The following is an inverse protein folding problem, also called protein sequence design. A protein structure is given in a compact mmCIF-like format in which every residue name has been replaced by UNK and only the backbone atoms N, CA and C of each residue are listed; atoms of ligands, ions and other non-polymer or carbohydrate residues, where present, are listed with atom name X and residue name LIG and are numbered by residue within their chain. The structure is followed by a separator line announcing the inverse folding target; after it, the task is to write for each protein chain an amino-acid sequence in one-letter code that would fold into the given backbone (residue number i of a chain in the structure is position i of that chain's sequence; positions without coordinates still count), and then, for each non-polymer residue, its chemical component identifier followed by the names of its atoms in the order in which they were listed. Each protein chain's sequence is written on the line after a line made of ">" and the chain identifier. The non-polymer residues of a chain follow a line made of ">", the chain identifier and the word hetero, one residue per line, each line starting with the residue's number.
data_IF_812370852553
#
_entry.id   IF_812370852553
#
_cell.length_a   1.000
_cell.length_b   1.000
_cell.length_c   1.000
_cell.angle_alpha   90.00
_cell.angle_beta   90.00
_cell.angle_gamma   90.00
#
_symmetry.space_group_name_H-M   'P 1'
#
loop_
_entity.id
_entity.type
_entity.pdbx_description
1 polymer ?
#
# COMPACT_ATOMS: atom_id res chain seq x y z
N UNK A 1 1.82 -16.82 18.29
CA UNK A 1 3.32 -17.14 18.78
C UNK A 1 4.16 -16.64 17.75
N UNK A 2 4.37 -17.24 16.87
CA UNK A 2 5.44 -16.96 15.28
C UNK A 2 5.50 -15.52 15.39
N UNK A 3 4.35 -14.90 15.07
CA UNK A 3 4.75 -13.54 14.49
C UNK A 3 5.09 -12.30 15.26
N UNK A 4 4.76 -12.44 17.01
CA UNK A 4 5.51 -11.74 17.81
C UNK A 4 6.98 -12.32 17.90
N UNK A 5 7.14 -13.31 18.12
CA UNK A 5 8.95 -13.72 17.31
C UNK A 5 9.41 -12.72 16.52
N UNK A 6 8.96 -12.66 15.31
CA UNK A 6 9.13 -12.36 14.13
C UNK A 6 9.34 -10.35 14.11
N UNK A 7 8.07 -10.01 14.73
CA UNK A 7 7.94 -8.76 15.06
C UNK A 7 9.59 -7.96 16.06
N UNK A 8 9.20 -8.73 16.97
CA UNK A 8 10.31 -8.99 18.26
C UNK A 8 12.00 -8.64 17.67
N UNK A 9 11.94 -9.54 16.38
CA UNK A 9 13.26 -9.97 16.02
C UNK A 9 13.62 -8.58 14.90
N UNK A 10 12.80 -8.19 14.43
CA UNK A 10 12.45 -7.10 13.32
C UNK A 10 13.00 -5.77 13.94
N UNK A 11 12.26 -5.59 15.14
CA UNK A 11 12.29 -4.37 16.13
C UNK A 11 13.87 -4.68 16.91
N UNK A 12 14.39 -5.72 17.22
CA UNK A 12 16.35 -5.65 17.34
C UNK A 12 16.49 -5.29 16.53
N UNK A 13 17.15 -5.82 15.17
CA UNK A 13 17.33 -5.33 13.93
C UNK A 13 17.32 -3.83 13.62
N UNK A 14 16.04 -3.32 13.36
CA UNK A 14 15.91 -2.54 13.39
C UNK A 14 16.36 -1.04 14.25
N UNK A 15 16.51 -1.65 15.68
CA UNK A 15 17.70 -0.52 16.78
C UNK A 15 18.90 -0.83 16.51
N UNK A 16 19.35 -1.98 16.23
CA UNK A 16 21.15 -2.16 15.55
C UNK A 16 21.15 -1.83 14.23
N UNK A 17 20.45 -1.38 13.51
CA UNK A 17 20.52 -0.86 12.07
C UNK A 17 20.58 1.18 12.05
N UNK A 18 19.92 1.37 13.28
CA UNK A 18 19.65 2.88 13.73
C UNK A 18 21.00 3.09 14.72
N UNK A 19 21.61 2.41 14.94
CA UNK A 19 22.79 2.36 16.11
C UNK A 19 24.08 2.44 14.98
N UNK A 20 23.79 1.73 13.92
CA UNK A 20 25.24 1.76 13.01
C UNK A 20 24.82 2.87 11.81
N UNK A 21 23.54 3.89 11.90
CA UNK A 21 23.34 4.75 10.98
C UNK A 21 23.20 4.64 9.60
N UNK A 22 22.44 2.90 9.56
CA UNK A 22 21.64 2.75 8.29
C UNK A 22 20.15 2.37 8.15
N UNK A 23 19.43 3.25 7.24
CA UNK A 23 18.12 3.13 7.01
C UNK A 23 17.85 1.53 6.43
N UNK A 24 17.15 0.93 6.97
CA UNK A 24 16.97 -0.49 6.91
C UNK A 24 16.19 -0.61 5.64
N UNK A 25 15.47 0.37 4.86
CA UNK A 25 14.72 0.61 4.21
C UNK A 25 13.44 -0.85 3.69
N UNK A 26 13.84 -1.76 2.64
CA UNK A 26 13.19 -2.74 2.32
C UNK A 26 13.15 -4.09 3.49
N UNK A 27 14.72 -3.58 3.84
CA UNK A 27 15.75 -4.86 4.61
C UNK A 27 14.49 -5.31 5.73
N UNK A 28 13.88 -4.81 6.33
CA UNK A 28 13.75 -5.57 7.42
C UNK A 28 11.87 -6.41 6.89
N UNK A 29 11.51 -5.56 5.85
CA UNK A 29 10.20 -6.43 5.40
C UNK A 29 10.60 -7.39 4.77
N UNK A 30 11.98 -7.72 3.87
CA UNK A 30 11.89 -8.47 2.99
C UNK A 30 12.03 -10.00 4.42
N UNK A 31 13.23 -9.77 5.01
CA UNK A 31 12.78 -10.75 6.22
C UNK A 31 11.97 -11.32 6.98
N UNK A 32 11.23 -10.63 7.12
CA UNK A 32 9.46 -10.84 7.63
C UNK A 32 9.09 -11.76 6.91
N UNK A 33 8.20 -11.08 5.86
CA UNK A 33 8.15 -11.93 4.46
C UNK A 33 8.52 -12.62 4.39
N UNK A 34 9.97 -13.19 3.91
CA UNK A 34 10.52 -14.74 3.92
C UNK A 34 9.92 -15.72 4.58
N UNK A 35 9.86 -15.27 6.13
CA UNK A 35 9.90 -15.88 7.29
C UNK A 35 8.38 -16.23 7.21
N UNK A 36 7.62 -14.89 7.04
CA UNK A 36 6.03 -15.73 7.27
C UNK A 36 5.41 -14.81 5.99
N UNK A 37 5.15 -15.11 4.72
CA UNK A 37 4.22 -14.40 3.69
C UNK A 37 2.87 -13.70 3.76
N UNK A 38 2.36 -14.48 5.39
CA UNK A 38 0.62 -13.85 5.36
C UNK A 38 0.91 -13.35 7.09
N UNK A 39 2.12 -12.55 7.28
CA UNK A 39 2.63 -11.75 8.41
C UNK A 39 1.73 -10.55 8.50
N UNK A 40 1.08 -9.91 6.98
CA UNK A 40 -0.11 -8.97 7.06
C UNK A 40 -1.21 -9.23 7.75
N UNK A 41 -1.63 -10.31 8.27
CA UNK A 41 -2.94 -10.52 8.79
C UNK A 41 -2.35 -10.77 10.56
N UNK A 42 -1.35 -10.67 11.07
CA UNK A 42 -0.80 -10.32 12.54
C UNK A 42 -1.15 -8.62 12.52
N UNK A 43 -1.24 -7.81 11.94
CA UNK A 43 -1.21 -6.35 12.09
C UNK A 43 -2.64 -5.91 12.27
N UNK A 44 -3.36 -5.19 13.62
CA UNK A 44 -4.05 -4.78 14.09
C UNK A 44 -4.46 -3.38 13.48
N UNK A 45 -4.93 -3.17 12.79
CA UNK A 45 -5.05 -1.62 12.41
C UNK A 45 -6.64 -0.89 12.48
N UNK A 46 -6.78 -0.02 13.60
CA UNK A 46 -7.84 0.50 13.74
C UNK A 46 -8.00 1.97 13.75
N UNK A 47 -7.30 2.89 12.17
CA UNK A 47 -7.51 3.82 12.06
C UNK A 47 -7.79 3.88 10.19
N UNK A 48 -7.89 4.26 9.39
CA UNK A 48 -8.28 4.41 8.09
C UNK A 48 -6.89 4.11 7.20
N UNK A 49 -6.69 3.47 6.43
CA UNK A 49 -5.72 2.75 5.19
C UNK A 49 -6.29 3.49 3.77
N UNK A 50 -5.32 4.10 3.82
CA UNK A 50 -5.05 4.85 2.25
C UNK A 50 -3.90 4.55 1.43
N UNK A 51 -4.51 3.88 0.30
CA UNK A 51 -3.58 3.27 -0.78
C UNK A 51 -3.78 4.13 -2.29
N UNK A 52 -1.90 4.56 -2.61
CA UNK A 52 -2.27 5.30 -4.13
C UNK A 52 -1.30 4.26 -4.66
N UNK A 53 -2.21 4.28 -5.71
CA UNK A 53 -0.97 3.22 -7.09
C UNK A 53 -1.10 4.04 -8.46
N UNK A 54 -0.30 3.67 -9.37
CA UNK A 54 -0.13 4.22 -10.45
C UNK A 54 1.02 4.15 -11.26
N UNK A 55 1.39 4.00 -12.47
CA UNK A 55 2.78 4.26 -12.88
C UNK A 55 3.54 5.24 -13.11
N UNK A 56 2.74 6.77 -13.00
CA UNK A 56 3.31 7.85 -12.68
C UNK A 56 2.52 8.74 -11.60
N UNK A 57 3.02 9.33 -10.93
CA UNK A 57 2.71 10.56 -9.69
C UNK A 57 2.24 9.74 -8.46
N UNK A 58 2.41 8.55 -8.48
CA UNK A 58 1.73 8.13 -6.91
C UNK A 58 2.81 8.81 -5.95
N UNK A 59 3.80 8.71 -5.70
CA UNK A 59 4.79 9.29 -4.24
C UNK A 59 4.29 10.96 -4.72
N UNK A 60 4.56 11.15 -5.63
CA UNK A 60 4.01 13.34 -5.42
C UNK A 60 2.06 12.90 -4.56
N UNK A 61 1.59 12.33 -5.31
CA UNK A 61 -0.15 11.99 -4.49
C UNK A 61 0.03 11.53 -3.15
N UNK A 62 0.54 10.59 -3.06
CA UNK A 62 0.71 9.74 -1.54
C UNK A 62 1.21 10.97 -0.76
N UNK A 63 2.65 11.44 -0.82
CA UNK A 63 2.96 12.91 0.23
C UNK A 63 2.05 14.05 -0.21
N UNK A 64 0.94 14.21 -0.95
CA UNK A 64 0.00 15.39 -0.31
C UNK A 64 -0.46 15.07 0.03
N UNK A 65 -1.15 13.80 0.09
CA UNK A 65 -2.12 13.22 1.37
C UNK A 65 -1.87 13.43 2.67
N UNK A 66 -0.53 12.65 2.31
CA UNK A 66 0.14 12.43 3.37
C UNK A 66 0.58 14.15 4.64
N UNK A 67 0.83 14.74 3.92
CA UNK A 67 1.15 16.33 4.28
C UNK A 67 0.08 16.96 4.45
N UNK A 68 -1.11 16.57 3.82
CA UNK A 68 -2.40 17.33 4.06
C UNK A 68 -3.25 16.54 5.19
N UNK A 69 -2.84 15.64 5.84
CA UNK A 69 -3.43 14.97 6.88
C UNK A 69 -2.76 15.34 8.24
N UNK A 70 -1.14 15.28 7.94
CA UNK A 70 -0.72 16.23 9.14
C UNK A 70 -0.59 17.41 9.53
N UNK A 71 -0.88 18.23 8.53
CA UNK A 71 -1.00 19.99 8.36
C UNK A 71 -2.42 19.47 9.42
N UNK A 72 -3.14 19.21 9.10
CA UNK A 72 -4.98 18.90 10.10
C UNK A 72 -4.28 17.97 11.16
N UNK A 73 -3.04 18.18 11.89
CA UNK A 73 -2.93 17.35 13.66
C UNK A 73 -2.76 16.31 13.89
N UNK A 74 -2.92 15.59 12.37
CA UNK A 74 -3.22 14.24 12.17
C UNK A 74 -1.95 13.22 12.11
N UNK A 75 -1.76 12.07 13.12
CA UNK A 75 -0.26 11.09 13.01
C UNK A 75 -0.33 10.09 11.99
N UNK A 76 0.45 10.59 11.09
CA UNK A 76 0.10 9.68 9.97
C UNK A 76 1.65 8.77 9.55
N UNK A 77 1.42 7.75 9.23
CA UNK A 77 2.37 6.92 9.02
C UNK A 77 2.43 6.65 7.68
N UNK A 78 3.50 6.78 6.78
CA UNK A 78 3.67 6.50 5.10
C UNK A 78 4.58 5.84 4.83
N UNK A 79 5.17 5.21 3.81
CA UNK A 79 6.54 4.63 3.14
C UNK A 79 6.82 5.47 2.26
N UNK A 80 7.40 6.84 2.79
CA UNK A 80 8.02 8.52 1.90
C UNK A 80 8.97 7.48 1.40
N UNK A 81 10.13 6.73 1.74
CA UNK A 81 11.32 6.50 0.99
C UNK A 81 10.77 5.82 -0.52
N UNK A 82 9.61 5.84 -1.55
CA UNK A 82 9.48 5.20 -2.76
C UNK A 82 9.65 3.51 -2.72
N UNK A 83 9.55 3.09 -1.33
CA UNK A 83 9.54 1.90 -1.24
C UNK A 83 7.93 1.13 -1.26
N UNK A 84 7.54 0.88 -2.50
CA UNK A 84 6.13 0.81 -2.90
C UNK A 84 6.00 -0.95 -3.26
N UNK A 85 6.73 -1.98 -2.95
CA UNK A 85 6.43 -3.25 -2.86
C UNK A 85 6.17 -3.70 -1.55
N UNK A 86 5.43 -4.81 -1.50
CA UNK A 86 5.27 -5.21 -0.39
C UNK A 86 5.95 -5.53 0.99
N UNK A 87 7.30 -5.56 0.55
CA UNK A 87 8.87 -5.99 1.36
C UNK A 87 8.60 -3.99 2.66
N UNK A 88 8.52 -3.12 1.66
CA UNK A 88 8.75 -1.49 1.97
C UNK A 88 7.33 -1.51 2.64
N UNK A 89 6.10 -1.80 2.22
CA UNK A 89 5.27 -1.70 3.44
C UNK A 89 5.37 -2.07 4.26
N UNK A 90 5.56 -3.58 4.33
CA UNK A 90 5.82 -3.90 5.30
C UNK A 90 6.71 -3.74 6.47
N UNK A 91 7.85 -3.30 6.03
CA UNK A 91 9.36 -2.66 6.74
C UNK A 91 8.51 -1.12 7.22
N UNK A 92 7.40 -0.30 6.80
CA UNK A 92 7.20 0.78 7.33
C UNK A 92 5.93 0.36 8.43
N UNK A 93 5.11 -1.18 8.29
CA UNK A 93 4.58 -1.29 9.51
C UNK A 93 5.16 -1.72 10.78
N UNK A 94 6.19 -2.58 9.89
CA UNK A 94 7.24 -2.98 11.36
C UNK A 94 7.79 -2.01 12.36
N UNK A 95 8.00 -0.80 11.79
CA UNK A 95 8.48 0.12 12.54
C UNK A 95 7.57 1.04 13.46
N UNK A 96 6.23 1.07 12.83
CA UNK A 96 5.85 1.83 13.29
C UNK A 96 4.55 0.94 14.62
N UNK A 97 4.40 -0.42 14.54
CA UNK A 97 3.54 -1.24 15.40
C UNK A 97 4.37 -1.63 16.68
N UNK A 98 3.32 -1.98 17.64
CA UNK A 98 3.61 -2.65 18.91
C UNK A 98 4.01 -4.21 18.51
N UNK A 99 4.68 -4.75 19.57
CA UNK A 99 5.07 -6.34 19.14
C UNK A 99 3.66 -7.09 19.54
N UNK A 100 2.64 -6.90 19.43
CA UNK A 100 1.04 -7.58 19.69
C UNK A 100 0.51 -6.69 18.18
N UNK A 101 1.41 -6.22 17.54
CA UNK A 101 0.92 -6.03 15.98
C UNK A 101 -0.47 -5.16 15.98
N UNK A 102 -0.15 -4.12 16.97
CA UNK A 102 -0.84 -3.21 17.17
C UNK A 102 -0.47 -1.87 16.46
N UNK A 103 -0.96 -1.30 15.42
CA UNK A 103 -0.50 0.28 14.68
C UNK A 103 -0.92 1.39 15.57
N UNK A 104 0.09 2.01 15.88
CA UNK A 104 0.01 3.68 16.24
C UNK A 104 -0.46 4.92 15.53
N UNK A 105 -1.45 4.88 14.83
CA UNK A 105 -1.64 5.94 13.80
C UNK A 105 -2.48 6.16 13.63
N UNK A 106 -3.26 7.81 13.49
CA UNK A 106 -4.83 8.28 12.90
C UNK A 106 -4.96 7.41 11.48
N UNK A 107 -3.98 7.94 10.55
CA UNK A 107 -4.07 7.38 9.41
C UNK A 107 -2.78 6.67 8.82
N UNK A 108 -3.04 5.53 7.98
CA UNK A 108 -2.06 4.77 6.97
C UNK A 108 -2.12 5.49 5.62
N UNK A 109 -1.18 5.58 5.27
CA UNK A 109 -1.06 6.06 3.92
C UNK A 109 0.08 5.24 3.08
N UNK A 110 -0.39 4.84 2.02
CA UNK A 110 0.45 3.77 1.61
C UNK A 110 0.90 4.34 -0.12
N UNK A 111 2.02 4.60 -0.93
CA UNK A 111 2.36 4.23 -2.08
C UNK A 111 2.52 2.52 -2.66
N UNK A 112 1.53 1.85 -3.45
CA UNK A 112 1.95 0.70 -3.83
C UNK A 112 2.30 0.71 -5.30
N UNK A 113 2.75 -0.38 -5.15
CA UNK A 113 3.16 -0.91 -6.76
C UNK A 113 2.30 -1.50 -7.53
N UNK A 114 1.61 -1.26 -8.31
CA UNK A 114 0.44 -2.10 -9.33
C UNK A 114 0.15 -3.56 -8.90
N UNK A 115 1.30 -4.01 -9.07
CA UNK A 115 1.40 -5.62 -8.89
C UNK A 115 1.26 -5.59 -7.70
N UNK A 116 1.39 -5.53 -6.57
CA UNK A 116 1.43 -5.61 -5.10
C UNK A 116 0.18 -5.07 -4.35
N UNK A 117 -0.58 -4.59 -5.09
CA UNK A 117 -2.06 -4.02 -4.81
C UNK A 117 -2.63 -5.55 -3.78
N UNK A 118 -2.99 -6.56 -5.04
CA UNK A 118 -3.35 -8.08 -4.10
C UNK A 118 -2.56 -8.84 -3.64
N UNK A 119 -1.21 -8.73 -3.42
CA UNK A 119 -0.43 -8.95 -2.16
C UNK A 119 -0.73 -8.78 -1.06
N UNK A 120 -0.32 -7.58 -0.68
CA UNK A 120 -0.69 -6.76 0.42
C UNK A 120 -2.32 -6.53 1.03
N UNK A 121 -2.92 -6.12 -0.04
CA UNK A 121 -4.43 -5.62 0.84
C UNK A 121 -5.05 -6.97 1.08
N UNK A 122 -5.12 -8.17 0.34
CA UNK A 122 -5.57 -9.24 0.25
C UNK A 122 -5.69 -10.05 1.87
N UNK A 123 -4.85 -9.71 2.52
CA UNK A 123 -4.79 -9.85 3.94
C UNK A 123 -4.49 -8.65 5.27
N UNK A 124 -4.78 -7.79 4.93
CA UNK A 124 -4.48 -6.02 5.11
C UNK A 124 -5.35 -5.27 4.85
N UNK A 125 -6.10 -4.71 6.06
CA UNK A 125 -7.12 -3.65 5.72
C UNK A 125 -6.77 -2.43 4.41
N UNK A 126 -7.57 -1.74 3.84
CA UNK A 126 -7.31 -1.14 2.58
C UNK A 126 -9.15 -0.17 3.13
N UNK A 127 -9.20 1.16 3.06
CA UNK A 127 -10.60 1.86 3.14
C UNK A 127 -10.52 2.18 1.97
N UNK A 128 -9.34 3.20 1.37
CA UNK A 128 -9.22 3.38 0.34
C UNK A 128 -7.95 3.60 -0.77
N UNK A 129 -8.60 3.30 -1.86
CA UNK A 129 -7.68 2.74 -3.29
C UNK A 129 -7.72 3.87 -4.05
N UNK A 130 -6.56 4.47 -4.09
CA UNK A 130 -6.37 5.89 -5.21
C UNK A 130 -5.77 5.51 -6.47
N UNK A 131 -6.12 5.39 -7.70
CA UNK A 131 -5.56 4.89 -9.06
C UNK A 131 -5.28 6.05 -9.87
N UNK A 132 -4.48 6.60 -10.38
CA UNK A 132 -4.21 7.75 -11.12
C UNK A 132 -4.03 7.00 -12.57
N UNK A 133 -3.13 6.44 -13.06
CA UNK A 133 -2.88 5.86 -14.27
C UNK A 133 -1.82 4.53 -14.41
N UNK A 134 -1.88 4.05 -15.54
CA UNK A 134 -1.54 2.89 -15.82
C UNK A 134 -0.71 3.17 -17.62
N UNK A 135 0.14 3.68 -17.88
CA UNK A 135 1.28 3.73 -18.55
C UNK A 135 1.82 2.88 -18.85
N UNK A 136 2.43 2.43 -20.51
CA UNK A 136 3.44 1.80 -20.76
C UNK A 136 4.17 2.61 -20.49
N UNK A 137 5.34 1.37 -19.84
CA UNK A 137 6.79 2.21 -19.83
C UNK A 137 7.85 1.92 -20.47
N UNK A 138 7.53 0.72 -21.55
CA UNK A 138 8.35 0.42 -22.94
C UNK A 138 7.34 -0.04 -23.84
N UNK A 139 7.61 -0.21 -24.82
CA UNK A 139 6.73 -0.93 -26.59
C UNK A 139 6.59 -2.72 -26.28
N UNK A 140 7.04 -3.32 -25.61
CA UNK A 140 7.54 -4.59 -25.41
C UNK A 140 6.39 -5.18 -24.75
N UNK A 141 5.73 -4.71 -23.57
CA UNK A 141 5.00 -5.00 -22.70
C UNK A 141 3.26 -5.16 -23.06
N UNK A 142 2.41 -5.32 -24.29
CA UNK A 142 0.86 -5.29 -24.11
C UNK A 142 0.38 -6.29 -23.23
N UNK A 143 1.11 -7.60 -23.08
CA UNK A 143 0.57 -8.55 -22.67
C UNK A 143 0.66 -8.24 -20.74
N UNK A 144 1.76 -7.65 -20.27
CA UNK A 144 1.78 -7.26 -18.53
C UNK A 144 1.26 -6.57 -18.22
N UNK A 145 0.29 -5.17 -19.16
CA UNK A 145 -0.51 -3.96 -18.88
C UNK A 145 -2.18 -4.89 -18.63
N UNK A 146 -2.29 -5.38 -19.29
CA UNK A 146 -3.58 -6.68 -19.67
C UNK A 146 -3.73 -7.39 -18.14
N UNK A 147 -2.26 -8.58 -18.38
CA UNK A 147 -2.59 -9.59 -16.79
C UNK A 147 -2.36 -8.49 -15.52
N UNK A 148 -1.89 -7.06 -15.88
CA UNK A 148 -2.02 -6.25 -14.29
C UNK A 148 -3.29 -6.48 -14.13
N UNK A 149 -4.07 -5.28 -15.20
CA UNK A 149 -5.47 -4.80 -14.99
C UNK A 149 -6.74 -6.08 -14.55
N UNK A 150 -6.18 -7.35 -15.17
CA UNK A 150 -6.80 -8.64 -14.10
C UNK A 150 -6.75 -8.72 -13.47
N UNK A 151 -5.43 -9.08 -12.44
CA UNK A 151 -5.02 -9.00 -11.85
C UNK A 151 -5.75 -8.25 -10.53
N UNK A 152 -5.82 -7.40 -10.80
CA UNK A 152 -6.45 -6.33 -9.71
C UNK A 152 -7.44 -5.81 -9.92
N UNK A 153 -8.25 -6.11 -11.17
CA UNK A 153 -9.76 -6.61 -11.22
C UNK A 153 -10.11 -7.65 -10.47
N UNK A 154 -9.69 -8.53 -10.22
CA UNK A 154 -9.92 -9.95 -9.72
C UNK A 154 -10.02 -9.33 -8.01
N UNK A 155 -8.83 -9.11 -7.48
CA UNK A 155 -8.76 -8.22 -6.04
C UNK A 155 -9.93 -7.37 -5.98
N UNK A 156 -10.20 -6.29 -6.54
CA UNK A 156 -11.45 -5.57 -6.58
C UNK A 156 -12.71 -5.72 -6.89
N UNK A 157 -12.88 -6.87 -7.25
CA UNK A 157 -14.40 -8.06 -7.59
C UNK A 157 -15.05 -8.30 -5.66
N UNK A 158 -14.29 -8.24 -4.62
CA UNK A 158 -14.53 -8.51 -3.35
C UNK A 158 -14.04 -7.16 -2.61
N UNK A 159 -13.27 -6.18 -3.31
CA UNK A 159 -13.44 -5.03 -2.32
C UNK A 159 -14.57 -3.81 -2.31
N UNK A 160 -14.37 -3.41 -1.39
CA UNK A 160 -16.04 -2.44 -0.86
C UNK A 160 -16.08 -1.61 -0.10
N UNK A 161 -14.59 -0.90 -0.27
CA UNK A 161 -13.80 0.00 0.34
C UNK A 161 -14.20 1.21 -0.88
N UNK A 162 -14.03 2.68 -0.15
CA UNK A 162 -13.46 3.78 -1.26
C UNK A 162 -12.31 3.21 -2.84
N UNK A 163 -12.91 3.80 -4.00
CA UNK A 163 -12.49 3.21 -5.02
C UNK A 163 -12.31 4.49 -5.68
N UNK A 164 -10.96 5.25 -5.79
CA UNK A 164 -10.96 6.56 -6.52
C UNK A 164 -9.92 6.64 -7.78
N UNK A 165 -10.92 6.78 -8.73
CA UNK A 165 -10.47 5.93 -10.26
C UNK A 165 -10.55 7.28 -10.86
N UNK A 166 -9.04 7.53 -11.91
CA UNK A 166 -9.12 8.37 -13.05
C UNK A 166 -9.75 8.04 -13.70
N UNK A 167 -10.68 8.93 -14.65
CA UNK A 167 -11.95 8.73 -15.71
C UNK A 167 -11.01 9.13 -17.05
N UNK A 168 -9.73 9.81 -16.69
CA UNK A 168 -9.19 10.24 -18.18
C UNK A 168 -8.15 9.34 -18.99
N UNK A 169 -7.89 8.33 -18.17
CA UNK A 169 -6.95 7.02 -18.30
C UNK A 169 -8.67 5.70 -18.54
N UNK A 170 -8.60 4.95 -19.97
CA UNK A 170 -9.41 4.34 -19.85
C UNK A 170 -9.57 2.64 -18.90
N UNK A 171 -8.28 2.84 -18.78
CA UNK A 171 -7.97 1.36 -18.44
C UNK A 171 -7.83 1.49 -16.95
N UNK A 172 -8.16 2.84 -16.36
CA UNK A 172 -7.88 2.98 -15.05
C UNK A 172 -9.74 2.99 -14.85
N UNK A 173 -10.47 4.04 -15.92
CA UNK A 173 -11.79 4.07 -15.27
C UNK A 173 -13.09 2.90 -15.35
N UNK A 174 -12.22 1.67 -16.48
CA UNK A 174 -12.70 -0.07 -16.71
C UNK A 174 -12.81 -0.43 -15.06
N UNK A 175 -11.79 -0.03 -14.23
CA UNK A 175 -11.78 -1.34 -12.83
C UNK A 175 -13.23 -0.41 -12.25
N UNK A 176 -13.51 0.47 -12.54
CA UNK A 176 -14.94 0.51 -11.21
C UNK A 176 -16.03 -0.21 -11.89
N UNK A 177 -16.01 -1.28 -13.03
CA UNK A 177 -16.73 -2.22 -13.03
C UNK A 177 -16.62 -3.48 -13.02
N UNK A 178 -15.75 -3.51 -12.35
CA UNK A 178 -14.68 -4.83 -11.40
C UNK A 178 -16.00 -5.57 -10.46
N UNK A 179 -16.82 -5.01 -9.38
CA UNK A 179 -17.22 -5.14 -8.23
C UNK A 179 -19.17 -3.91 -8.66
N UNK A 180 -19.68 -4.69 -9.15
CA UNK A 180 -21.26 -3.59 -9.31
C UNK A 180 -22.03 -3.44 -8.12
N UNK A 181 -21.22 -4.44 -7.27
CA UNK A 181 -21.85 -3.96 -6.17
C UNK A 181 -21.60 -2.82 -4.80
N UNK A 182 -20.17 -2.44 -5.46
CA UNK A 182 -19.39 -1.38 -4.72
C UNK A 182 -20.21 0.01 -5.05
N UNK A 183 -20.93 0.53 -4.28
CA UNK A 183 -21.61 2.05 -4.36
C UNK A 183 -20.51 3.05 -4.26
N UNK A 184 -19.00 2.71 -3.23
CA UNK A 184 -18.00 3.88 -3.37
C UNK A 184 -17.05 4.28 -4.28
N UNK A 185 -17.73 4.12 -5.56
CA UNK A 185 -16.28 4.32 -6.37
C UNK A 185 -17.11 6.18 -7.10
N UNK A 186 -15.68 6.73 -7.00
CA UNK A 186 -15.47 7.97 -7.68
C UNK A 186 -14.59 7.90 -8.76
N UNK A 187 -15.21 9.01 -9.29
CA UNK A 187 -14.09 9.26 -10.67
C UNK A 187 -13.38 10.93 -10.77
N UNK A 188 -12.41 10.80 -11.17
CA UNK A 188 -11.94 12.61 -11.60
C UNK A 188 -11.46 12.52 -12.63
N UNK A 189 -11.88 13.78 -13.24
CA UNK A 189 -10.63 13.85 -14.54
C UNK A 189 -10.05 15.23 -14.54
N UNK A 190 -9.34 15.54 -15.43
CA UNK A 190 -8.86 16.97 -16.02
C UNK A 190 -9.72 17.77 -17.04
N UNK A 191 -10.55 18.75 -16.82
CA UNK A 191 -11.56 19.29 -17.54
C UNK A 191 -10.68 20.14 -18.57
#
# INVERSE_FOLDING_TARGET
>A
MKNFFIVLAMKILNLILKICHKNGGNFLGKIAFDWNPEIFKYFKVNCPVIAVSATNGKTMTNNCIGYTLKTAGNKVVSNVEGNNMETGILSTILKNCTLTGKIKADYLVFEVDESYIPVVFKDFRLDTLVILNFFRDQLDRNGEVESLILRINDFLKTYNGNLILNNDDPNVARLGQANPSNENIYYFSVD
#
